data_IF_218214306275
#
_entry.id   IF_218214306275
#
_cell.length_a   1.000
_cell.length_b   1.000
_cell.length_c   1.000
_cell.angle_alpha   90.00
_cell.angle_beta   90.00
_cell.angle_gamma   90.00
#
_symmetry.space_group_name_H-M   'P 1'
#
loop_
_entity.id
_entity.type
_entity.pdbx_description
1 polymer ?
#
# COMPACT_ATOMS: atom_id res chain seq x y z
N UNK A 1 -1.62 -41.09 -4.29
CA UNK A 1 -1.27 -40.04 -4.08
C UNK A 1 -0.50 -39.73 -5.66
N UNK A 2 0.72 -40.75 -5.85
CA UNK A 2 1.40 -40.58 -6.63
C UNK A 2 0.95 -40.98 -8.58
N UNK A 3 -0.14 -42.17 -8.34
CA UNK A 3 -0.83 -42.29 -9.76
C UNK A 3 -1.93 -41.48 -9.59
N UNK A 4 -2.51 -40.38 -8.93
CA UNK A 4 -3.76 -39.70 -9.65
C UNK A 4 -3.07 -38.52 -9.74
N UNK A 5 -1.75 -37.76 -9.55
CA UNK A 5 -0.87 -37.07 -9.83
C UNK A 5 -0.53 -36.81 -11.07
N UNK A 6 -0.06 -38.43 -11.44
CA UNK A 6 0.94 -38.65 -12.66
C UNK A 6 -0.05 -38.89 -14.11
N UNK A 7 -1.57 -39.40 -13.33
CA UNK A 7 -2.47 -39.46 -14.89
C UNK A 7 -3.30 -37.87 -14.71
N UNK A 8 -3.26 -37.23 -14.07
CA UNK A 8 -3.71 -35.98 -13.88
C UNK A 8 -3.16 -34.87 -14.88
N UNK A 9 -1.47 -34.76 -14.88
CA UNK A 9 -0.70 -33.75 -15.69
C UNK A 9 -0.59 -34.26 -16.81
N UNK A 10 -0.89 -35.23 -18.30
CA UNK A 10 -1.06 -35.21 -19.06
C UNK A 10 -2.76 -34.77 -19.88
N UNK A 11 -3.72 -34.78 -18.69
CA UNK A 11 -4.98 -33.84 -19.10
C UNK A 11 -4.98 -32.65 -19.17
N UNK A 12 -4.48 -32.31 -18.06
CA UNK A 12 -3.99 -30.97 -17.64
C UNK A 12 -3.45 -29.74 -18.83
N UNK A 13 -2.15 -30.81 -19.08
CA UNK A 13 -1.12 -30.12 -20.06
C UNK A 13 -2.28 -29.67 -21.68
N UNK A 14 -2.82 -31.31 -22.00
CA UNK A 14 -3.84 -31.14 -23.02
C UNK A 14 -4.70 -30.23 -23.12
N UNK A 15 -5.10 -29.97 -21.81
CA UNK A 15 -6.32 -29.02 -21.79
C UNK A 15 -5.70 -27.77 -21.98
N UNK A 16 -4.74 -27.18 -21.47
CA UNK A 16 -3.78 -25.78 -21.56
C UNK A 16 -3.49 -25.72 -22.81
N UNK A 17 -3.09 -26.96 -23.56
CA UNK A 17 -2.68 -26.38 -24.98
C UNK A 17 -3.51 -26.47 -25.74
N UNK A 18 -5.09 -26.87 -25.47
CA UNK A 18 -6.98 -26.88 -26.17
C UNK A 18 -6.93 -24.86 -25.53
N UNK A 19 -6.95 -24.72 -24.82
CA UNK A 19 -7.43 -23.44 -24.42
C UNK A 19 -6.15 -22.49 -23.44
N UNK A 20 -5.22 -22.11 -23.76
CA UNK A 20 -3.79 -21.16 -23.51
C UNK A 20 -4.59 -20.59 -22.55
N UNK A 21 -5.96 -19.36 -23.23
CA UNK A 21 -6.21 -18.55 -22.27
C UNK A 21 -6.92 -18.75 -21.12
N UNK A 22 -7.52 -20.34 -20.80
CA UNK A 22 -8.26 -20.35 -19.81
C UNK A 22 -7.58 -20.25 -18.26
N UNK A 23 -6.21 -20.75 -18.32
CA UNK A 23 -4.91 -20.41 -17.21
C UNK A 23 -5.27 -18.93 -16.47
N UNK A 24 -5.04 -18.27 -17.54
CA UNK A 24 -4.50 -16.87 -17.06
C UNK A 24 -6.15 -16.24 -16.61
N UNK A 25 -7.05 -16.57 -17.42
CA UNK A 25 -8.69 -16.34 -17.09
C UNK A 25 -8.91 -16.85 -15.84
N UNK A 26 -8.84 -17.80 -14.99
CA UNK A 26 -9.06 -18.76 -14.23
C UNK A 26 -8.20 -18.00 -12.51
N UNK A 27 -6.83 -17.84 -13.48
CA UNK A 27 -5.97 -17.28 -12.42
C UNK A 27 -6.44 -15.66 -12.15
N UNK A 28 -6.86 -15.01 -13.24
CA UNK A 28 -7.05 -13.45 -13.08
C UNK A 28 -8.62 -13.74 -12.04
N UNK A 29 -9.81 -14.37 -12.77
CA UNK A 29 -11.07 -14.51 -12.04
C UNK A 29 -10.76 -15.12 -10.41
N UNK A 30 -9.91 -16.10 -10.36
CA UNK A 30 -9.44 -15.94 -8.96
C UNK A 30 -8.46 -14.88 -7.95
N UNK A 31 -8.09 -14.22 -9.08
CA UNK A 31 -7.52 -12.97 -8.28
C UNK A 31 -8.82 -12.12 -7.82
N UNK A 32 -9.60 -11.77 -8.84
CA UNK A 32 -11.21 -10.93 -8.64
C UNK A 32 -11.93 -11.08 -7.05
N UNK A 33 -11.66 -12.73 -7.22
CA UNK A 33 -12.76 -13.61 -6.70
C UNK A 33 -12.11 -13.70 -5.01
N UNK A 34 -10.56 -13.44 -4.65
CA UNK A 34 -9.93 -13.72 -3.67
C UNK A 34 -9.89 -12.10 -3.40
N UNK A 35 -9.61 -10.74 -3.82
CA UNK A 35 -9.56 -9.27 -3.80
C UNK A 35 -10.96 -9.39 -3.04
N UNK A 36 -12.41 -9.67 -3.63
CA UNK A 36 -13.65 -9.45 -3.33
C UNK A 36 -13.70 -10.08 -2.10
N UNK A 37 -13.15 -11.22 -1.86
CA UNK A 37 -13.64 -12.11 -0.45
C UNK A 37 -12.81 -11.61 0.94
N UNK A 38 -11.75 -10.68 0.28
CA UNK A 38 -10.44 -10.38 1.40
C UNK A 38 -11.16 -9.05 1.83
N UNK A 39 -12.02 -8.43 1.06
CA UNK A 39 -12.78 -7.09 2.07
C UNK A 39 -13.68 -7.84 3.25
N UNK A 40 -13.93 -9.21 3.68
CA UNK A 40 -14.72 -9.06 4.85
C UNK A 40 -13.85 -9.70 5.89
N UNK A 41 -12.30 -9.75 6.48
CA UNK A 41 -11.85 -10.08 7.02
C UNK A 41 -10.27 -9.90 6.93
N UNK A 42 -9.98 -8.87 8.49
CA UNK A 42 -8.79 -8.59 8.01
C UNK A 42 -7.63 -9.66 8.59
N UNK A 43 -8.43 -11.11 8.98
CA UNK A 43 -8.03 -12.15 9.07
C UNK A 43 -7.13 -13.03 8.52
N UNK A 44 -8.42 -12.82 7.04
CA UNK A 44 -7.70 -13.44 5.79
C UNK A 44 -6.19 -13.12 4.82
N UNK A 45 -5.94 -11.41 5.35
CA UNK A 45 -4.57 -10.51 4.84
C UNK A 45 -3.68 -11.20 5.43
N UNK A 46 -3.86 -11.43 6.96
CA UNK A 46 -3.02 -11.89 7.41
C UNK A 46 -2.45 -13.38 7.15
N UNK A 47 -3.40 -14.10 6.65
CA UNK A 47 -2.92 -15.82 6.25
C UNK A 47 -2.10 -15.44 4.90
N UNK A 48 -3.01 -15.23 4.07
CA UNK A 48 -2.26 -14.64 2.60
C UNK A 48 -0.68 -14.07 2.82
N UNK A 49 -0.61 -12.61 3.34
CA UNK A 49 0.39 -12.21 3.92
C UNK A 49 1.26 -13.39 4.25
N UNK A 50 0.63 -14.52 5.14
CA UNK A 50 1.98 -15.25 6.13
C UNK A 50 2.25 -16.20 4.29
N UNK A 51 1.64 -16.91 3.67
CA UNK A 51 1.72 -17.91 3.00
C UNK A 51 2.86 -17.58 1.89
N UNK A 52 2.44 -15.80 1.38
CA UNK A 52 3.39 -15.02 0.76
C UNK A 52 4.45 -14.79 1.31
N UNK A 53 5.09 -14.94 2.21
CA UNK A 53 6.34 -14.64 2.69
C UNK A 53 6.93 -15.98 2.87
N UNK A 54 6.20 -16.99 3.18
CA UNK A 54 6.78 -18.25 3.32
C UNK A 54 6.98 -18.98 1.83
N UNK A 55 6.38 -18.55 0.55
CA UNK A 55 6.75 -18.74 -0.68
C UNK A 55 8.18 -17.80 -0.89
N UNK A 56 8.39 -16.83 -0.51
CA UNK A 56 9.33 -15.69 -0.44
C UNK A 56 10.55 -16.77 0.05
N UNK A 57 10.47 -17.17 1.47
CA UNK A 57 11.45 -18.16 2.04
C UNK A 57 11.97 -18.96 1.14
N UNK A 58 10.90 -19.65 0.59
CA UNK A 58 11.03 -21.17 -0.22
C UNK A 58 11.94 -20.70 -1.77
N UNK A 59 11.99 -19.56 -1.95
CA UNK A 59 12.57 -19.05 -3.32
C UNK A 59 13.99 -18.75 -2.91
N UNK A 60 14.15 -18.00 -1.90
CA UNK A 60 15.50 -17.61 -1.24
C UNK A 60 16.45 -18.94 -0.63
N UNK A 61 15.43 -20.19 -0.66
CA UNK A 61 15.95 -21.61 -0.37
C UNK A 61 16.38 -22.35 -1.86
N UNK A 62 16.19 -21.93 -2.42
CA UNK A 62 16.25 -22.45 -3.71
C UNK A 62 17.41 -23.35 -4.46
N UNK A 63 18.60 -23.19 -3.84
CA UNK A 63 19.23 -23.70 -4.08
C UNK A 63 19.94 -25.26 -3.06
N UNK A 64 19.07 -25.20 -2.00
CA UNK A 64 18.59 -26.42 -1.22
C UNK A 64 17.66 -26.69 -1.31
N UNK A 65 16.63 -26.36 -1.79
CA UNK A 65 15.21 -26.82 -2.17
C UNK A 65 15.56 -28.06 -3.11
N UNK A 66 16.41 -27.99 -4.41
CA UNK A 66 17.07 -28.88 -5.23
C UNK A 66 17.44 -29.95 -4.57
N UNK A 67 18.29 -30.19 -3.44
CA UNK A 67 18.98 -31.11 -2.65
C UNK A 67 18.15 -31.77 -1.58
N UNK A 68 16.50 -31.42 -1.42
CA UNK A 68 15.86 -31.61 -0.47
C UNK A 68 14.73 -32.26 -1.44
N UNK A 69 14.32 -32.01 -2.50
CA UNK A 69 13.57 -32.63 -3.27
C UNK A 69 14.03 -33.79 -3.78
N UNK A 70 15.14 -34.01 -3.93
CA UNK A 70 16.29 -34.95 -4.75
C UNK A 70 16.33 -36.25 -3.54
N UNK A 71 16.00 -35.96 -2.21
CA UNK A 71 15.97 -36.67 -1.07
C UNK A 71 15.03 -37.25 -0.75
N UNK A 72 13.74 -36.33 -0.90
CA UNK A 72 12.93 -36.68 -0.34
C UNK A 72 11.78 -37.40 -1.78
N UNK A 73 11.78 -37.19 -2.73
CA UNK A 73 11.52 -37.83 -3.84
C UNK A 73 11.94 -38.26 -5.63
N UNK A 74 13.42 -38.59 -4.84
CA UNK A 74 14.23 -38.89 -5.93
C UNK A 74 14.08 -38.37 -7.38
N UNK A 75 13.65 -37.18 -7.57
CA UNK A 75 13.54 -36.55 -9.07
C UNK A 75 14.32 -35.13 -8.50
N UNK A 76 14.68 -34.43 -9.65
CA UNK A 76 15.07 -33.39 -10.04
C UNK A 76 14.44 -32.59 -11.00
N UNK A 77 13.60 -31.48 -10.24
CA UNK A 77 12.53 -30.21 -10.56
C UNK A 77 13.38 -29.97 -11.93
N UNK A 78 12.99 -29.80 -13.57
CA UNK A 78 13.63 -29.44 -14.31
C UNK A 78 13.84 -27.19 -14.01
N UNK A 79 14.75 -26.99 -14.43
CA UNK A 79 15.10 -25.65 -14.26
C UNK A 79 13.82 -24.64 -14.78
N UNK A 80 13.32 -24.91 -15.56
CA UNK A 80 11.85 -23.48 -15.92
C UNK A 80 10.78 -23.82 -14.98
N UNK A 81 11.11 -25.05 -14.05
CA UNK A 81 9.89 -24.79 -13.32
C UNK A 81 9.55 -24.04 -12.29
N UNK A 82 11.61 -23.48 -11.97
CA UNK A 82 11.70 -22.97 -11.04
C UNK A 82 11.34 -21.45 -11.60
N UNK A 83 11.81 -21.29 -12.66
CA UNK A 83 11.52 -19.74 -13.44
C UNK A 83 9.90 -19.42 -13.23
N UNK A 84 9.39 -20.35 -13.75
CA UNK A 84 7.63 -20.34 -13.43
C UNK A 84 7.31 -19.92 -12.06
N UNK A 85 7.81 -21.04 -11.33
CA UNK A 85 7.32 -20.91 -9.60
C UNK A 85 7.97 -19.60 -9.26
N UNK A 86 8.67 -18.43 -9.63
CA UNK A 86 9.68 -17.35 -9.09
C UNK A 86 8.70 -16.23 -9.98
N UNK A 87 7.95 -16.74 -11.11
CA UNK A 87 6.88 -15.86 -11.37
C UNK A 87 5.82 -15.98 -11.18
N UNK A 88 5.41 -17.04 -10.61
CA UNK A 88 4.28 -17.20 -9.87
C UNK A 88 4.39 -16.06 -8.44
N UNK A 89 5.43 -16.68 -7.90
CA UNK A 89 5.75 -15.54 -6.66
C UNK A 89 5.02 -14.32 -6.91
N UNK A 90 6.32 -13.25 -7.76
CA UNK A 90 6.11 -12.32 -8.44
C UNK A 90 4.63 -11.51 -8.52
N UNK A 91 3.69 -12.57 -9.11
CA UNK A 91 2.40 -12.38 -9.57
C UNK A 91 1.44 -12.18 -8.41
N UNK A 92 1.50 -13.15 -7.33
CA UNK A 92 0.62 -13.21 -6.66
C UNK A 92 1.15 -12.35 -5.65
N UNK A 93 2.34 -12.02 -5.48
CA UNK A 93 2.61 -10.92 -4.86
C UNK A 93 2.12 -9.60 -4.71
N UNK A 94 2.66 -9.45 -6.29
CA UNK A 94 2.23 -8.45 -6.51
C UNK A 94 0.97 -8.06 -6.68
N UNK A 95 -0.33 -8.73 -7.01
CA UNK A 95 -1.69 -8.85 -7.15
C UNK A 95 -2.62 -8.97 -5.49
N UNK A 96 -1.45 -9.25 -4.62
CA UNK A 96 -1.56 -9.03 -3.33
C UNK A 96 -1.58 -7.90 -2.74
N UNK A 97 -0.62 -7.29 -3.31
CA UNK A 97 -0.15 -5.77 -2.34
C UNK A 97 -0.45 -4.72 -3.72
N UNK A 98 -0.86 -4.88 -4.43
CA UNK A 98 -1.54 -3.54 -5.22
C UNK A 98 -2.52 -2.80 -4.86
N UNK A 99 -3.64 -3.81 -4.39
CA UNK A 99 -4.91 -3.02 -4.20
C UNK A 99 -5.09 -1.92 -2.44
N UNK A 100 -3.73 -2.20 -1.34
CA UNK A 100 -3.56 -1.60 -0.63
C UNK A 100 -3.01 -0.56 -1.27
N UNK A 101 -2.10 -0.25 -1.43
CA UNK A 101 -1.27 0.50 -2.31
C UNK A 101 -2.32 1.60 -3.10
N UNK A 102 -2.79 0.92 -3.75
CA UNK A 102 -4.26 1.88 -4.87
C UNK A 102 -4.68 2.80 -3.94
N UNK A 103 -5.58 1.89 -3.10
CA UNK A 103 -6.57 2.73 -1.98
C UNK A 103 -5.39 3.85 -1.11
N UNK A 104 -4.22 3.51 -0.86
CA UNK A 104 -3.30 4.36 -0.02
C UNK A 104 -3.24 5.63 -0.37
N UNK A 105 -2.82 5.36 -1.92
CA UNK A 105 -2.26 6.51 -2.78
C UNK A 105 -2.50 7.54 -2.64
N UNK A 106 -1.57 8.72 -2.24
CA UNK A 106 -1.97 10.06 -2.23
C UNK A 106 -1.70 10.56 -4.13
N UNK A 107 -2.62 10.18 -4.66
CA UNK A 107 -2.60 10.20 -6.31
C UNK A 107 -2.02 11.97 -6.67
N UNK A 108 -1.93 12.80 -6.41
CA UNK A 108 -1.29 13.99 -6.89
C UNK A 108 0.15 14.05 -5.95
N UNK A 109 0.55 13.09 -5.58
CA UNK A 109 1.95 13.23 -4.67
C UNK A 109 2.82 12.27 -5.52
N UNK A 110 4.20 12.30 -5.15
CA UNK A 110 5.39 11.45 -5.68
C UNK A 110 4.81 10.11 -5.42
N UNK A 111 4.21 9.68 -4.51
CA UNK A 111 3.57 8.23 -4.20
C UNK A 111 3.10 8.06 -5.45
N UNK A 112 1.73 8.58 -6.41
CA UNK A 112 1.78 8.00 -7.46
C UNK A 112 3.03 7.06 -8.94
N UNK A 113 3.58 7.36 -8.60
CA UNK A 113 5.09 6.97 -8.99
C UNK A 113 5.78 5.45 -8.77
N UNK A 114 5.25 5.56 -7.52
CA UNK A 114 6.05 3.94 -6.83
C UNK A 114 5.20 3.00 -7.43
N UNK A 115 3.42 3.30 -6.55
CA UNK A 115 2.02 2.48 -7.30
C UNK A 115 2.02 2.17 -8.45
N UNK A 116 2.77 3.25 -9.48
CA UNK A 116 2.58 2.98 -11.21
C UNK A 116 3.77 2.46 -11.62
N UNK A 117 4.81 1.91 -10.88
CA UNK A 117 5.86 1.22 -11.05
C UNK A 117 5.28 -0.31 -10.71
N UNK A 118 4.57 -0.71 -9.50
CA UNK A 118 4.26 -1.69 -9.29
C UNK A 118 2.94 -2.12 -10.20
N UNK A 119 1.73 -1.72 -10.75
CA UNK A 119 0.96 -2.04 -11.48
C UNK A 119 1.92 -1.97 -13.09
N UNK A 120 2.82 -1.38 -13.27
CA UNK A 120 3.83 -1.77 -14.47
C UNK A 120 4.46 -3.32 -13.88
N UNK A 121 5.00 -3.05 -12.90
CA UNK A 121 5.82 -4.56 -12.73
C UNK A 121 4.54 -5.61 -12.58
N UNK A 122 3.68 -5.57 -12.28
CA UNK A 122 2.51 -6.70 -12.15
C UNK A 122 2.14 -6.94 -13.74
N UNK A 123 1.41 -6.07 -14.61
CA UNK A 123 1.99 -6.09 -15.98
C UNK A 123 3.10 -7.11 -16.42
N UNK A 124 4.20 -6.93 -16.60
CA UNK A 124 5.72 -7.25 -16.35
C UNK A 124 5.42 -8.85 -16.05
N UNK A 125 4.88 -9.03 -14.93
CA UNK A 125 4.44 -10.71 -14.11
C UNK A 125 3.66 -11.31 -14.70
N UNK A 126 2.16 -10.91 -15.60
CA UNK A 126 1.43 -12.04 -16.25
C UNK A 126 2.03 -11.89 -17.81
N UNK A 127 2.82 -11.34 -18.19
CA UNK A 127 2.99 -10.86 -19.65
C UNK A 127 4.05 -11.82 -19.91
N UNK A 128 3.84 -13.02 -20.32
CA UNK A 128 5.26 -14.30 -20.20
C UNK A 128 5.93 -14.16 -21.36
N UNK A 129 5.82 -13.19 -22.63
CA UNK A 129 7.03 -13.27 -23.11
C UNK A 129 8.03 -11.85 -22.96
N UNK A 130 7.35 -10.64 -21.79
CA UNK A 130 7.73 -9.88 -21.45
C UNK A 130 8.70 -10.56 -20.36
N UNK A 131 8.31 -11.42 -19.42
CA UNK A 131 9.11 -12.00 -18.37
C UNK A 131 10.12 -12.74 -18.35
N UNK A 132 10.00 -13.76 -19.50
CA UNK A 132 10.78 -14.61 -19.66
C UNK A 132 11.65 -14.71 -20.75
N UNK A 133 11.26 -13.48 -21.63
CA UNK A 133 12.39 -13.20 -22.73
C UNK A 133 13.04 -11.79 -22.55
N UNK A 134 12.37 -10.78 -22.20
CA UNK A 134 12.68 -9.42 -21.72
C UNK A 134 13.69 -9.88 -20.15
N UNK A 135 12.64 -9.85 -19.01
CA UNK A 135 12.88 -9.78 -17.64
C UNK A 135 14.06 -10.82 -17.45
N UNK A 136 13.96 -12.52 -17.61
CA UNK A 136 15.03 -13.42 -17.14
C UNK A 136 16.41 -13.10 -17.72
N UNK A 137 16.44 -12.68 -18.70
CA UNK A 137 17.79 -13.31 -19.69
C UNK A 137 18.42 -11.89 -18.95
N UNK A 138 18.09 -11.31 -18.33
CA UNK A 138 18.77 -9.68 -18.02
C UNK A 138 18.96 -9.72 -16.17
N UNK A 139 19.86 -9.99 -15.72
CA UNK A 139 20.41 -10.61 -14.43
C UNK A 139 19.67 -9.18 -13.54
N UNK A 140 20.56 -8.55 -13.80
CA UNK A 140 20.49 -7.28 -13.36
C UNK A 140 18.85 -6.97 -12.97
N UNK A 141 17.92 -6.65 -13.72
CA UNK A 141 16.62 -6.36 -14.28
C UNK A 141 15.98 -7.14 -13.06
N UNK A 142 16.19 -8.74 -13.66
CA UNK A 142 15.73 -9.45 -12.70
C UNK A 142 16.03 -9.20 -11.20
N UNK A 143 16.97 -9.15 -10.61
CA UNK A 143 17.12 -8.97 -9.32
C UNK A 143 16.56 -7.47 -8.83
N UNK A 144 16.66 -6.75 -9.60
CA UNK A 144 15.85 -5.52 -9.22
C UNK A 144 14.47 -5.77 -9.35
N UNK A 145 13.75 -6.15 -10.07
CA UNK A 145 12.29 -6.84 -10.53
C UNK A 145 12.12 -7.59 -8.82
N UNK A 146 12.61 -8.71 -8.37
CA UNK A 146 12.71 -9.81 -7.35
C UNK A 146 12.95 -9.10 -5.90
N UNK A 147 13.74 -7.72 -6.10
CA UNK A 147 13.90 -6.71 -4.82
C UNK A 147 12.88 -5.61 -4.81
N UNK A 148 12.51 -5.43 -5.75
CA UNK A 148 11.00 -4.50 -5.87
C UNK A 148 9.85 -5.14 -5.13
N UNK A 149 9.84 -6.35 -6.06
CA UNK A 149 8.46 -7.53 -5.43
C UNK A 149 8.32 -7.14 -3.56
N UNK A 150 9.79 -7.91 -3.45
CA UNK A 150 9.80 -8.39 -1.86
C UNK A 150 9.65 -7.44 -1.37
N UNK A 151 9.98 -6.02 -1.29
CA UNK A 151 10.08 -4.93 -0.92
C UNK A 151 8.68 -4.81 -0.77
N UNK A 152 8.03 -4.13 -1.63
CA UNK A 152 6.51 -4.00 -1.61
C UNK A 152 5.88 -5.25 -0.75
N UNK A 153 5.90 -6.10 -0.62
CA UNK A 153 5.12 -7.69 -0.25
C UNK A 153 5.69 -6.84 1.65
N UNK A 154 6.98 -6.95 1.76
CA UNK A 154 7.52 -6.49 3.30
C UNK A 154 6.42 -5.21 3.87
N UNK A 155 6.81 -4.47 3.04
CA UNK A 155 5.72 -3.27 3.38
C UNK A 155 4.79 -3.11 3.74
N UNK A 156 3.62 -4.48 3.33
CA UNK A 156 2.42 -4.51 3.26
C UNK A 156 2.22 -5.56 4.65
N UNK A 157 3.04 -6.65 4.49
CA UNK A 157 3.12 -7.64 5.13
C UNK A 157 3.85 -8.00 7.03
N UNK A 158 4.80 -7.22 6.77
CA UNK A 158 5.26 -6.65 8.30
C UNK A 158 4.47 -6.05 9.52
N UNK A 159 3.79 -4.61 8.57
CA UNK A 159 2.64 -4.25 9.84
C UNK A 159 1.45 -5.01 9.93
N UNK A 160 1.00 -5.79 9.25
CA UNK A 160 -0.49 -6.67 8.82
C UNK A 160 0.24 -7.73 9.87
N UNK A 161 1.37 -8.79 9.95
CA UNK A 161 2.10 -9.75 11.19
C UNK A 161 2.33 -9.36 11.73
N UNK A 162 3.66 -8.31 11.99
CA UNK A 162 3.95 -8.27 12.86
C UNK A 162 3.40 -6.76 13.68
N UNK A 163 2.66 -5.91 13.61
CA UNK A 163 1.98 -5.36 13.91
C UNK A 163 3.04 -3.92 14.42
N UNK A 164 4.14 -3.64 13.30
CA UNK A 164 5.22 -2.63 13.33
C UNK A 164 4.47 -1.51 12.84
N UNK A 165 5.11 -0.63 13.18
CA UNK A 165 5.01 0.84 12.73
C UNK A 165 5.02 1.21 11.27
N UNK A 166 4.67 2.25 10.95
CA UNK A 166 5.04 1.84 8.99
C UNK A 166 6.57 2.66 9.07
N UNK A 167 6.92 3.70 9.73
CA UNK A 167 8.46 3.75 9.86
C UNK A 167 9.39 2.50 10.11
N UNK A 168 8.77 2.02 10.43
CA UNK A 168 9.63 0.48 11.06
C UNK A 168 10.18 -0.59 10.02
N UNK A 169 8.77 -0.70 9.42
CA UNK A 169 8.18 -2.05 8.28
C UNK A 169 8.88 -1.06 7.44
N UNK A 170 9.03 -0.06 6.73
CA UNK A 170 9.99 0.45 5.84
C UNK A 170 11.15 0.15 6.15
N UNK A 171 12.05 0.20 7.29
CA UNK A 171 13.63 0.15 7.35
C UNK A 171 14.02 -1.19 7.45
N UNK A 172 13.26 -2.13 7.85
CA UNK A 172 13.16 -3.62 7.58
C UNK A 172 12.65 -4.15 6.34
N UNK A 173 11.69 -3.65 5.65
CA UNK A 173 11.46 -4.01 4.29
C UNK A 173 13.04 -3.43 3.34
N UNK A 174 13.19 -2.57 3.05
CA UNK A 174 14.93 -1.58 2.23
C UNK A 174 15.76 -2.56 2.88
N UNK A 175 15.61 -2.58 4.34
CA UNK A 175 17.08 -3.41 4.48
C UNK A 175 17.26 -5.15 3.78
N UNK A 176 16.21 -6.04 4.20
CA UNK A 176 15.80 -7.04 3.80
C UNK A 176 16.10 -7.26 2.73
N UNK A 177 15.15 -6.11 1.41
CA UNK A 177 14.74 -6.35 0.13
C UNK A 177 16.51 -6.54 -0.37
N UNK A 178 16.98 -5.10 0.13
CA UNK A 178 18.29 -4.39 -0.45
C UNK A 178 19.39 -5.65 -0.08
N UNK A 179 19.28 -6.54 0.93
CA UNK A 179 20.74 -7.60 1.00
C UNK A 179 19.69 -8.38 0.26
N UNK A 180 19.03 -9.27 0.16
CA UNK A 180 18.54 -10.05 -0.60
C UNK A 180 18.58 -10.00 -2.38
N UNK A 181 18.68 -8.54 -2.97
CA UNK A 181 18.70 -8.39 -4.12
C UNK A 181 20.25 -8.15 -4.37
N UNK A 182 21.54 -7.48 -3.55
CA UNK A 182 22.38 -7.25 -3.49
C UNK A 182 23.56 -8.96 -2.95
N UNK A 183 23.06 -10.07 -2.30
CA UNK A 183 23.06 -11.13 -2.17
C UNK A 183 23.35 -11.73 -3.59
N UNK A 184 21.55 -11.60 -4.33
CA UNK A 184 21.94 -11.86 -5.89
C UNK A 184 23.31 -11.76 -6.80
N UNK A 185 23.06 -10.23 -6.80
CA UNK A 185 24.12 -9.40 -7.41
C UNK A 185 25.74 -9.69 -7.04
N UNK A 186 25.88 -10.26 -5.68
CA UNK A 186 27.36 -10.61 -5.48
C UNK A 186 28.17 -12.14 -5.98
N UNK A 187 26.85 -12.66 -5.60
CA UNK A 187 26.62 -14.66 -5.80
C UNK A 187 26.81 -14.71 -7.93
N UNK A 188 26.32 -13.63 -8.53
CA UNK A 188 26.28 -13.53 -9.95
C UNK A 188 27.33 -13.31 -10.40
N UNK A 189 27.86 -12.05 -10.37
CA UNK A 189 28.95 -11.43 -10.85
C UNK A 189 30.38 -12.02 -10.92
N UNK A 190 30.46 -11.71 -11.97
CA UNK A 190 32.49 -12.73 -12.76
C UNK A 190 33.42 -11.66 -11.88
N UNK A 191 33.33 -10.78 -11.18
CA UNK A 191 34.61 -9.93 -11.15
C UNK A 191 35.64 -10.30 -9.63
N UNK A 192 36.38 -9.86 -9.38
CA UNK A 192 37.11 -10.51 -8.39
C UNK A 192 36.52 -10.40 -6.86
N UNK A 193 36.80 -11.20 -6.30
CA UNK A 193 35.98 -11.02 -4.47
C UNK A 193 35.68 -9.19 -4.35
N UNK A 194 37.09 -8.66 -3.80
CA UNK A 194 37.34 -7.29 -3.32
C UNK A 194 36.76 -6.29 -4.32
N UNK A 195 36.76 -6.45 -5.33
CA UNK A 195 36.02 -5.39 -6.80
C UNK A 195 34.44 -5.66 -6.61
N UNK A 196 33.61 -6.91 -6.34
CA UNK A 196 32.49 -7.76 -5.98
C UNK A 196 32.06 -6.72 -4.81
N UNK A 197 32.89 -7.04 -3.67
CA UNK A 197 32.74 -6.68 -2.36
C UNK A 197 32.28 -5.07 -2.22
N UNK A 198 33.41 -4.02 -2.88
CA UNK A 198 33.27 -3.11 -3.22
C UNK A 198 32.06 -2.30 -3.74
N UNK A 199 31.34 -3.09 -5.09
CA UNK A 199 30.17 -2.90 -5.72
C UNK A 199 28.87 -2.88 -4.42
N UNK A 200 29.13 -4.37 -4.28
CA UNK A 200 28.11 -4.17 -3.36
C UNK A 200 27.72 -3.17 -2.73
N UNK A 201 28.82 -3.10 -1.67
CA UNK A 201 29.20 -1.53 -0.53
C UNK A 201 28.85 -0.49 -1.44
N UNK A 202 28.95 -0.18 -2.39
CA UNK A 202 28.82 1.18 -2.83
C UNK A 202 27.09 1.23 -3.14
N UNK A 203 26.63 0.00 -4.36
CA UNK A 203 25.28 -0.32 -4.25
C UNK A 203 24.34 -0.15 -3.07
N UNK A 204 24.50 -0.52 -2.15
CA UNK A 204 24.08 -0.36 -0.88
C UNK A 204 23.84 0.88 -0.05
N UNK A 205 24.83 1.14 -0.13
CA UNK A 205 25.35 3.00 0.22
C UNK A 205 23.93 3.58 -1.05
N UNK A 206 24.59 3.27 -2.06
CA UNK A 206 23.64 4.39 -3.12
C UNK A 206 22.08 4.36 -2.78
N UNK A 207 21.76 2.79 -3.12
CA UNK A 207 19.86 2.60 -2.59
C UNK A 207 20.09 2.46 -1.00
N UNK A 208 20.04 2.28 -0.23
CA UNK A 208 20.39 2.74 0.74
C UNK A 208 19.80 4.25 1.21
N UNK A 209 20.63 5.45 0.62
CA UNK A 209 20.39 6.55 1.19
C UNK A 209 19.72 7.20 0.36
N UNK A 210 19.50 6.36 -0.83
CA UNK A 210 18.24 6.20 -2.22
C UNK A 210 16.93 6.45 -1.39
N UNK A 211 17.06 5.31 -1.22
CA UNK A 211 15.75 4.94 0.01
C UNK A 211 15.17 5.09 0.96
N UNK A 212 15.84 5.58 2.21
CA UNK A 212 16.05 6.71 2.93
C UNK A 212 15.06 8.06 2.78
N UNK A 213 15.81 8.83 1.32
CA UNK A 213 15.21 10.13 0.46
C UNK A 213 13.68 9.58 -0.27
N UNK A 214 13.71 8.48 -0.36
CA UNK A 214 12.27 8.34 -1.42
C UNK A 214 11.12 7.95 -0.30
N UNK A 215 11.50 7.94 0.85
CA UNK A 215 10.49 7.23 2.32
C UNK A 215 8.91 7.99 1.44
N UNK A 216 8.87 9.33 1.47
CA UNK A 216 7.63 10.05 1.24
C UNK A 216 6.93 9.92 -0.26
N UNK A 217 7.62 9.18 -1.15
CA UNK A 217 7.09 8.81 -2.13
C UNK A 217 6.09 7.08 -2.19
N UNK A 218 6.73 6.71 -1.01
CA UNK A 218 6.01 5.39 -0.74
C UNK A 218 4.33 5.51 -0.11
N UNK A 219 3.60 4.90 -0.69
CA UNK A 219 1.99 4.94 0.44
C UNK A 219 2.51 3.88 1.50
N UNK A 220 1.82 4.61 2.72
CA UNK A 220 1.63 3.54 4.16
C UNK A 220 0.85 2.85 3.99
N UNK A 221 1.15 1.57 3.30
CA UNK A 221 -0.07 0.00 2.40
C UNK A 221 -1.17 -0.11 3.24
N UNK A 222 -0.96 0.09 4.87
CA UNK A 222 -2.14 0.16 5.82
C UNK A 222 -3.03 1.28 6.14
N UNK A 223 -2.60 2.04 5.85
CA UNK A 223 -3.21 3.58 6.54
C UNK A 223 -3.99 4.16 5.63
N UNK A 224 -5.28 4.01 5.74
CA UNK A 224 -6.21 5.69 4.88
C UNK A 224 -7.13 6.29 5.72
N UNK A 225 -7.53 7.33 5.00
CA UNK A 225 -8.43 8.26 5.71
C UNK A 225 -9.74 7.23 5.40
N UNK A 226 -10.50 7.47 6.46
CA UNK A 226 -11.97 6.79 6.39
C UNK A 226 -13.01 8.21 6.52
N UNK A 227 -12.63 9.32 7.04
CA UNK A 227 -13.64 10.40 7.10
C UNK A 227 -12.29 11.48 7.56
N UNK A 228 -12.75 12.63 7.29
CA UNK A 228 -12.37 13.59 7.43
C UNK A 228 -13.11 15.12 7.67
N UNK A 229 -13.05 15.91 8.62
CA UNK A 229 -13.94 17.15 9.01
C UNK A 229 -12.81 18.36 9.24
N UNK A 230 -13.15 19.42 8.57
CA UNK A 230 -12.88 20.85 10.00
C UNK A 230 -14.20 21.07 10.08
N UNK A 231 -13.91 21.24 11.24
CA UNK A 231 -15.00 21.72 12.43
C UNK A 231 -14.82 22.58 13.63
N UNK A 232 -15.63 23.04 14.11
CA UNK A 232 -15.36 24.13 15.48
C UNK A 232 -15.49 23.16 16.71
N UNK A 233 -16.43 22.02 16.62
CA UNK A 233 -16.61 21.62 17.58
C UNK A 233 -16.61 19.87 17.18
N UNK A 234 -16.62 18.83 18.25
CA UNK A 234 -16.23 17.37 17.97
C UNK A 234 -16.95 16.87 18.93
N UNK A 235 -18.46 16.23 19.04
CA UNK A 235 -19.20 15.63 19.68
C UNK A 235 -18.32 14.81 20.92
N UNK A 236 -18.34 14.95 22.05
CA UNK A 236 -17.91 14.42 22.99
C UNK A 236 -18.51 12.90 22.95
N UNK A 237 -19.74 12.66 23.22
CA UNK A 237 -20.40 11.28 23.18
C UNK A 237 -20.10 10.50 21.90
N UNK A 238 -20.49 10.79 20.68
CA UNK A 238 -20.02 10.30 19.45
C UNK A 238 -18.75 9.98 19.09
N UNK A 239 -18.17 11.00 19.73
CA UNK A 239 -16.57 11.48 18.53
C UNK A 239 -16.63 11.62 17.63
N UNK A 240 -17.90 12.19 16.65
CA UNK A 240 -18.06 12.59 15.53
C UNK A 240 -17.45 14.38 15.30
N UNK A 241 -17.43 14.77 14.39
CA UNK A 241 -17.44 16.00 13.81
C UNK A 241 -18.87 16.50 13.61
N UNK A 242 -19.05 17.57 13.74
CA UNK A 242 -20.47 18.36 13.89
C UNK A 242 -20.81 18.42 12.53
N UNK A 243 -20.14 19.70 11.99
CA UNK A 243 -20.10 19.53 10.30
C UNK A 243 -18.53 19.27 9.94
N UNK A 244 -18.63 19.60 8.53
CA UNK A 244 -17.35 19.68 7.66
C UNK A 244 -16.98 20.97 6.78
N UNK A 245 -16.51 22.07 7.42
CA UNK A 245 -16.33 23.59 6.87
C UNK A 245 -15.36 23.26 5.88
N UNK A 246 -15.68 24.01 4.69
CA UNK A 246 -14.69 23.97 3.32
C UNK A 246 -14.35 25.69 2.94
N UNK A 247 -15.03 26.77 3.35
CA UNK A 247 -14.63 28.23 3.65
C UNK A 247 -14.87 28.62 5.46
N UNK A 248 -14.08 29.14 4.63
CA UNK A 248 -14.24 29.96 6.85
C UNK A 248 -13.72 31.52 6.36
N UNK A 249 -14.24 32.37 7.42
CA UNK A 249 -14.16 33.79 7.42
C UNK A 249 -12.85 34.08 8.19
N UNK A 250 -11.82 34.68 8.38
CA UNK A 250 -11.01 35.28 9.50
C UNK A 250 -11.23 35.37 10.71
N UNK A 251 -12.76 35.93 11.02
CA UNK A 251 -13.29 36.05 11.91
C UNK A 251 -13.74 34.63 12.85
N UNK A 252 -13.81 33.45 12.25
CA UNK A 252 -14.61 32.19 12.43
C UNK A 252 -13.08 31.40 12.86
N UNK A 253 -11.96 32.12 12.57
CA UNK A 253 -10.79 31.34 13.32
C UNK A 253 -10.61 30.99 14.87
N UNK A 254 -11.62 32.39 14.98
CA UNK A 254 -11.26 32.63 16.52
C UNK A 254 -11.80 32.11 17.28
N UNK A 255 -12.91 30.60 17.03
CA UNK A 255 -13.29 30.07 17.80
C UNK A 255 -12.77 28.42 17.99
N UNK A 256 -11.61 28.74 16.94
CA UNK A 256 -10.55 27.67 17.16
C UNK A 256 -11.02 26.53 15.97
N UNK A 257 -10.23 25.55 15.20
CA UNK A 257 -10.94 24.69 14.57
C UNK A 257 -10.34 23.58 14.98
N UNK A 258 -10.97 22.24 14.93
CA UNK A 258 -10.94 20.94 14.88
C UNK A 258 -10.25 20.77 13.32
N UNK A 259 -9.09 19.56 13.70
CA UNK A 259 -9.13 18.70 12.26
C UNK A 259 -9.43 17.93 12.86
N UNK A 260 -10.67 16.72 11.98
CA UNK A 260 -10.84 15.48 12.76
C UNK A 260 -10.40 14.77 11.33
N UNK A 261 -10.11 13.32 11.87
CA UNK A 261 -9.48 12.51 10.93
C UNK A 261 -9.73 11.03 11.71
N UNK A 262 -10.97 10.12 10.84
CA UNK A 262 -10.75 8.88 11.41
C UNK A 262 -10.09 7.99 10.06
N UNK A 263 -8.56 7.21 11.08
CA UNK A 263 -7.58 6.69 9.70
C UNK A 263 -8.24 5.10 10.34
N UNK A 264 -8.27 4.13 9.22
CA UNK A 264 -8.26 2.82 9.23
C UNK A 264 -6.55 2.19 9.42
N UNK A 265 -6.57 1.74 10.52
CA UNK A 265 -5.29 1.00 10.57
C UNK A 265 -5.65 -0.42 11.35
N UNK A 266 -4.48 -1.74 10.96
CA UNK A 266 -4.57 -3.36 11.62
C UNK A 266 -4.66 -3.53 12.79
N UNK A 267 -5.47 -4.03 13.37
CA UNK A 267 -5.58 -4.58 14.61
C UNK A 267 -4.09 -4.58 15.19
N UNK A 268 -4.01 -4.19 16.50
CA UNK A 268 -2.86 -4.01 17.08
C UNK A 268 -1.73 -3.31 16.83
N UNK A 269 -1.45 -2.27 15.84
CA UNK A 269 -0.39 -1.40 15.06
C UNK A 269 -1.09 -0.08 16.11
N UNK A 270 0.14 0.41 16.68
CA UNK A 270 0.10 1.13 17.23
C UNK A 270 1.22 2.08 16.40
N UNK A 271 0.64 3.21 15.62
CA UNK A 271 1.76 4.32 15.00
C UNK A 271 1.73 6.15 15.57
N UNK A 272 2.24 6.47 15.51
CA UNK A 272 2.32 8.30 16.05
C UNK A 272 1.91 8.58 14.42
N UNK A 273 1.25 9.72 13.86
CA UNK A 273 1.07 10.35 12.45
C UNK A 273 1.09 11.89 13.41
N UNK A 274 1.08 12.54 11.89
CA UNK A 274 1.26 13.98 12.56
C UNK A 274 0.16 15.06 11.11
N UNK A 275 -0.53 16.02 12.03
CA UNK A 275 -1.52 16.60 11.09
C UNK A 275 -0.27 17.53 11.38
N UNK A 276 0.09 17.87 9.78
CA UNK A 276 0.94 19.19 9.20
C UNK A 276 0.17 19.92 8.87
N UNK A 277 -0.28 21.52 9.30
CA UNK A 277 -0.70 22.46 9.43
C UNK A 277 0.01 22.94 8.17
N UNK A 278 -0.61 23.94 6.77
CA UNK A 278 0.15 24.48 5.70
C UNK A 278 -0.97 25.60 5.72
N UNK A 279 -0.28 26.98 5.68
CA UNK A 279 -0.86 28.14 4.91
C UNK A 279 -0.09 27.84 3.46
N UNK A 280 -1.08 28.21 2.26
CA UNK A 280 -0.30 28.65 0.88
C UNK A 280 0.93 27.85 0.75
N UNK A 281 0.94 26.47 0.99
CA UNK A 281 2.16 25.81 0.97
C UNK A 281 3.29 25.87 2.52
N UNK A 282 3.18 26.94 2.78
CA UNK A 282 4.07 26.60 3.88
C UNK A 282 3.76 26.36 5.07
N UNK A 283 4.75 25.61 6.02
CA UNK A 283 4.52 24.90 6.99
C UNK A 283 4.25 26.32 8.20
N UNK A 284 3.06 25.62 9.23
CA UNK A 284 2.40 26.71 10.20
C UNK A 284 2.63 25.90 11.10
N UNK A 285 2.03 24.99 11.51
CA UNK A 285 2.30 24.16 12.50
C UNK A 285 2.15 22.12 12.40
N UNK A 286 3.37 21.10 13.02
CA UNK A 286 3.14 19.90 13.83
C UNK A 286 2.31 19.30 14.57
N UNK A 287 1.27 18.55 14.92
CA UNK A 287 0.60 18.28 15.74
C UNK A 287 0.95 16.67 15.85
N UNK A 288 1.62 16.26 16.92
CA UNK A 288 1.46 14.75 16.74
C UNK A 288 0.00 13.98 17.42
N UNK A 289 -0.13 12.72 16.57
CA UNK A 289 -0.94 12.21 17.39
C UNK A 289 -1.22 10.87 17.36
N UNK A 290 -1.14 9.87 18.45
CA UNK A 290 -1.08 8.70 18.86
C UNK A 290 -2.41 7.61 18.19
N UNK A 291 -2.08 6.75 17.38
CA UNK A 291 -3.33 6.38 16.70
C UNK A 291 -3.29 4.45 16.92
N UNK A 292 -3.99 3.73 17.17
CA UNK A 292 -4.13 2.44 17.53
C UNK A 292 -5.59 1.70 16.99
N UNK A 293 -4.64 1.04 15.98
CA UNK A 293 -5.85 0.10 15.12
C UNK A 293 -6.47 -0.95 15.43
N UNK A 294 -7.24 -1.76 14.59
CA UNK A 294 -8.48 -2.56 15.07
C UNK A 294 -10.16 -2.25 15.18
N UNK A 295 -9.89 -1.07 14.73
CA UNK A 295 -12.11 -0.80 14.91
C UNK A 295 -11.78 -0.65 12.65
N UNK A 296 -13.01 -1.09 12.47
CA UNK A 296 -13.53 -1.29 10.89
C UNK A 296 -13.84 0.24 10.59
N UNK A 297 -14.72 1.07 11.40
CA UNK A 297 -14.60 2.44 11.25
C UNK A 297 -13.45 3.44 11.29
N UNK A 298 -12.52 3.01 11.45
CA UNK A 298 -11.18 3.94 11.89
C UNK A 298 -10.76 4.64 13.10
N UNK A 299 -9.29 4.50 13.93
CA UNK A 299 -9.31 5.05 14.84
C UNK A 299 -9.52 6.78 14.83
N UNK A 300 -9.85 7.52 15.41
CA UNK A 300 -10.94 9.01 15.42
C UNK A 300 -9.96 9.63 16.50
N UNK A 301 -9.18 10.42 15.37
CA UNK A 301 -8.09 11.28 16.00
C UNK A 301 -8.43 12.92 15.58
N UNK A 302 -8.23 13.61 16.71
CA UNK A 302 -8.02 15.17 16.14
C UNK A 302 -7.29 16.46 16.59
N UNK A 303 -6.87 17.03 15.85
CA UNK A 303 -5.80 18.26 16.65
C UNK A 303 -6.83 19.56 16.56
N UNK A 304 -7.28 20.00 17.98
CA UNK A 304 -7.56 21.53 17.53
C UNK A 304 -6.44 22.35 17.63
N UNK A 305 -6.66 23.38 17.45
CA UNK A 305 -5.74 24.64 16.42
C UNK A 305 -6.41 25.80 16.93
N UNK A 306 -5.96 26.14 17.70
CA UNK A 306 -6.72 28.21 18.27
C UNK A 306 -5.87 29.24 18.08
N UNK A 307 -4.29 29.12 18.00
CA UNK A 307 -3.80 29.81 17.48
C UNK A 307 -3.37 29.87 15.95
N UNK A 308 -4.35 30.67 15.02
CA UNK A 308 -4.06 31.20 13.73
C UNK A 308 -3.33 32.33 14.14
N UNK A 309 -2.03 32.57 12.42
CA UNK A 309 -1.23 33.81 12.32
C UNK A 309 -2.06 34.79 12.14
N UNK A 310 -1.17 36.08 12.44
CA UNK A 310 -2.48 37.19 12.40
C UNK A 310 -2.85 37.41 10.89
N UNK A 311 -1.90 37.12 9.75
CA UNK A 311 -2.44 36.66 8.37
C UNK A 311 -2.64 35.19 7.69
N UNK A 312 -4.03 35.12 8.23
CA UNK A 312 -4.67 33.81 7.88
C UNK A 312 -5.09 33.13 6.77
N UNK A 313 -5.46 34.44 5.95
CA UNK A 313 -6.07 34.68 4.51
C UNK A 313 -5.28 33.60 3.69
N UNK A 314 -6.05 32.65 2.85
CA UNK A 314 -5.37 32.05 1.50
C UNK A 314 -5.65 30.20 1.94
N UNK A 315 -5.35 29.42 1.52
CA UNK A 315 -5.55 27.99 1.10
C UNK A 315 -4.39 27.46 2.06
N UNK A 316 -5.41 26.59 3.16
CA UNK A 316 -5.52 25.62 4.54
C UNK A 316 -4.88 24.44 4.04
N UNK A 317 -3.76 23.54 4.35
CA UNK A 317 -4.35 22.11 3.81
C UNK A 317 -3.55 21.52 5.45
N UNK A 318 -4.45 20.39 5.91
CA UNK A 318 -3.76 19.48 6.71
C UNK A 318 -3.27 17.88 6.01
N UNK A 319 -1.88 18.39 5.99
CA UNK A 319 -1.43 17.09 5.84
C UNK A 319 -1.31 16.05 6.96
N UNK A 320 -2.02 14.85 6.86
CA UNK A 320 -1.92 13.70 7.84
C UNK A 320 -0.94 12.89 7.37
N UNK A 321 0.43 12.89 7.58
CA UNK A 321 1.52 11.72 8.01
C UNK A 321 1.99 11.22 8.93
N UNK A 322 2.49 10.39 8.06
CA UNK A 322 2.92 8.96 9.09
C UNK A 322 4.62 9.62 9.43
N UNK A 323 5.39 9.05 10.79
CA UNK A 323 6.70 9.30 11.07
C UNK A 323 7.66 9.55 9.94
N UNK A 324 7.62 8.50 9.15
CA UNK A 324 8.20 8.77 8.18
C UNK A 324 7.83 9.39 7.23
N UNK A 325 7.40 10.63 7.24
CA UNK A 325 6.68 11.82 6.34
C UNK A 325 6.00 11.02 5.04
N UNK A 326 5.20 9.74 5.39
CA UNK A 326 4.39 9.01 4.35
C UNK A 326 2.87 9.87 4.42
N UNK A 327 2.53 10.23 2.84
CA UNK A 327 1.21 10.77 3.39
C UNK A 327 0.44 10.10 3.53
N UNK A 328 -0.81 9.94 4.11
CA UNK A 328 -1.91 9.56 4.41
C UNK A 328 -3.16 9.92 3.73
N UNK A 329 -2.96 11.46 3.75
CA UNK A 329 -4.41 12.21 3.23
C UNK A 329 -4.25 14.01 3.46
N UNK A 330 -5.15 14.52 3.05
CA UNK A 330 -4.88 15.90 3.19
C UNK A 330 -6.16 16.08 3.09
N UNK A 331 -6.53 17.45 4.07
CA UNK A 331 -7.74 17.89 4.56
C UNK A 331 -7.25 18.94 3.72
N UNK A 332 -8.46 20.23 3.06
CA UNK A 332 -8.23 21.43 2.32
C UNK A 332 -9.88 21.87 2.81
N UNK A 333 -9.21 23.61 2.89
CA UNK A 333 -10.11 24.62 3.60
C UNK A 333 -9.62 26.02 3.27
N UNK A 334 -10.43 26.64 2.85
CA UNK A 334 -9.44 28.20 2.62
C UNK A 334 -10.52 29.19 3.31
N UNK A 335 -9.89 30.50 3.54
CA UNK A 335 -9.97 31.30 4.95
C UNK A 335 -10.01 32.42 4.17
N UNK A 336 -11.30 33.47 4.14
CA UNK A 336 -11.41 34.63 2.98
C UNK A 336 -11.81 35.54 4.16
N UNK A 337 -11.03 37.18 3.36
CA UNK A 337 -11.15 38.07 4.05
C UNK A 337 -12.59 38.32 4.93
N UNK A 338 -13.68 38.34 3.74
CA UNK A 338 -15.15 38.36 4.41
C UNK A 338 -16.14 36.97 4.02
N UNK A 339 -16.47 36.24 5.03
CA UNK A 339 -17.21 35.79 4.35
C UNK A 339 -18.26 35.84 3.28
N UNK A 340 -17.81 36.13 1.64
CA UNK A 340 -18.48 35.97 1.13
C UNK A 340 -19.66 34.90 1.05
N UNK A 341 -20.89 35.31 0.80
CA UNK A 341 -22.43 34.62 1.01
C UNK A 341 -22.35 33.62 -0.23
N UNK A 342 -21.34 32.46 0.06
CA UNK A 342 -21.84 31.69 -1.15
C UNK A 342 -22.53 29.94 -0.39
N UNK A 343 -23.01 30.26 1.15
CA UNK A 343 -23.88 29.26 1.56
C UNK A 343 -25.02 28.74 0.19
N UNK A 344 -24.74 28.07 -0.46
CA UNK A 344 -25.59 27.79 -1.21
C UNK A 344 -26.36 26.90 -0.40
N UNK A 345 -27.41 27.34 0.30
CA UNK A 345 -28.63 26.49 0.90
C UNK A 345 -29.38 25.54 -0.01
N UNK A 346 -28.91 24.06 -0.39
CA UNK A 346 -29.57 23.41 -1.02
C UNK A 346 -30.70 23.16 -0.21
N UNK A 347 -31.58 24.17 -0.21
CA UNK A 347 -33.20 23.89 0.38
C UNK A 347 -34.05 23.15 -0.37
N UNK A 348 -33.59 22.49 -1.29
CA UNK A 348 -34.20 20.79 -1.66
C UNK A 348 -34.65 20.14 -0.40
N UNK A 349 -36.04 20.20 -0.06
CA UNK A 349 -37.01 19.34 1.09
C UNK A 349 -36.34 17.72 1.40
N UNK A 350 -35.92 17.42 2.74
CA UNK A 350 -35.99 16.09 3.02
C UNK A 350 -36.32 15.94 4.30
N UNK A 351 -37.74 15.81 4.35
CA UNK A 351 -38.75 15.00 5.83
C UNK A 351 -37.35 13.98 6.44
N UNK A 352 -38.22 14.33 8.08
CA UNK A 352 -37.10 13.24 8.62
C UNK A 352 -37.22 11.93 8.19
N UNK A 353 -36.21 11.24 7.58
CA UNK A 353 -35.67 9.88 7.69
C UNK A 353 -35.98 8.93 8.89
N UNK A 354 -37.00 8.37 8.95
CA UNK A 354 -36.33 6.81 9.60
C UNK A 354 -35.72 6.44 9.50
N UNK A 355 -34.80 5.66 10.92
CA UNK A 355 -33.27 4.91 10.93
C UNK A 355 -33.11 4.14 9.49
N UNK A 356 -31.97 4.35 9.18
CA UNK A 356 -31.58 3.71 8.37
C UNK A 356 -30.34 2.35 8.38
N UNK A 357 -31.43 1.18 8.16
CA UNK A 357 -31.23 -0.28 8.25
C UNK A 357 -29.59 0.02 7.28
N UNK A 358 -28.47 -1.13 7.59
CA UNK A 358 -26.55 -1.39 7.51
C UNK A 358 -26.42 -1.02 5.77
N UNK A 359 -26.27 0.31 5.67
CA UNK A 359 -25.62 -0.06 3.74
C UNK A 359 -25.02 -1.01 3.49
N UNK A 360 -25.21 -1.31 2.35
CA UNK A 360 -24.69 -2.91 1.83
C UNK A 360 -23.41 -2.33 1.11
N UNK A 361 -22.25 -2.81 0.14
CA UNK A 361 -20.94 -2.50 0.51
C UNK A 361 -20.83 -1.60 -0.68
N UNK A 362 -21.75 -2.23 -1.94
CA UNK A 362 -21.85 -1.78 -3.08
C UNK A 362 -21.72 -0.29 -3.14
N UNK A 363 -22.07 0.80 -2.55
CA UNK A 363 -22.14 1.99 -2.74
C UNK A 363 -20.97 2.25 -2.62
N UNK A 364 -19.92 1.79 -1.97
CA UNK A 364 -18.40 2.16 -1.47
C UNK A 364 -17.42 2.14 -2.44
N UNK A 365 -17.45 1.32 -3.53
CA UNK A 365 -17.12 1.08 -4.89
C UNK A 365 -17.33 2.17 -6.41
N UNK A 366 -18.11 3.06 -6.16
CA UNK A 366 -18.53 3.64 -6.95
C UNK A 366 -18.11 5.03 -7.03
N UNK A 367 -17.26 5.77 -5.91
CA UNK A 367 -17.39 6.72 -5.15
C UNK A 367 -15.40 7.16 -5.63
N UNK A 368 -14.76 6.12 -6.21
CA UNK A 368 -13.19 6.47 -6.77
C UNK A 368 -13.21 7.19 -8.17
N UNK A 369 -14.48 6.12 -9.18
CA UNK A 369 -14.21 6.54 -10.33
C UNK A 369 -14.93 8.16 -10.95
N UNK A 370 -15.58 8.47 -10.01
CA UNK A 370 -16.23 10.02 -11.12
C UNK A 370 -15.50 11.37 -10.53
N UNK A 371 -14.52 11.40 -9.81
CA UNK A 371 -13.53 12.22 -9.16
C UNK A 371 -12.31 12.07 -10.78
N UNK A 372 -12.35 11.14 -11.47
CA UNK A 372 -11.70 11.35 -12.42
C UNK A 372 -11.86 11.70 -13.89
N UNK A 373 -13.42 12.51 -13.37
CA UNK A 373 -14.04 13.57 -14.63
C UNK A 373 -14.68 14.51 -14.29
N UNK A 374 -13.89 15.24 -13.20
CA UNK A 374 -14.47 16.65 -12.75
C UNK A 374 -13.05 17.37 -12.06
#
# INVERSE_FOLDING_TARGET
>A
MFKFLSDLAPKVIALSDRFPWAIPLFGFGSGIASFLLVERKQEFAQIIAALILASWCWLLLEKNMHRLVWRWFGFQLPQPLFAYAAQLVHQESLFFVIPFFFITTAWNSGQAIYTSVLMAAAVISIVDPIYFRGLVPRRTWYFTFHGLTLFAVLLTALPIIFHLPTAKSYLWSLAIALLVTLAGVFSESSWRWWKRGLLVVTLAAVFGIAGLWARPWIPPATLWLTEVAITHSVDDVNRAPENNLKTLSQSDLQKGLYAYTSIHAPRGLNERIYHVWLLNGKLVDKVPLDINGGREAGYRAWSHKVNFPENSIGRWQIHVVTEANQLIGILRFTVAASAAAENVIDSSSVAPTPPSEPVTPDAAIKTPLMNLIE
#
